data_IF_451413758958
#
_entry.id   IF_451413758958
#
_cell.length_a   1.000
_cell.length_b   1.000
_cell.length_c   1.000
_cell.angle_alpha   90.00
_cell.angle_beta   90.00
_cell.angle_gamma   90.00
#
_symmetry.space_group_name_H-M   'P 1'
#
loop_
_entity.id
_entity.type
_entity.pdbx_description
1 polymer ?
#
# COMPACT_ATOMS: atom_id res chain seq x y z
N UNK A 1 -21.05 19.12 -20.48
CA UNK A 1 -21.60 18.88 -19.08
C UNK A 1 -20.54 18.11 -17.58
N UNK A 2 -20.47 19.44 -17.10
CA UNK A 2 -19.53 18.71 -16.08
C UNK A 2 -20.30 17.80 -14.68
N UNK A 3 -20.24 16.30 -14.41
CA UNK A 3 -20.84 15.91 -13.42
C UNK A 3 -20.61 16.66 -12.45
N UNK A 4 -21.61 16.59 -11.25
CA UNK A 4 -21.69 16.86 -10.15
C UNK A 4 -21.21 15.94 -9.45
N UNK A 5 -20.27 16.46 -8.02
CA UNK A 5 -19.34 15.61 -7.15
C UNK A 5 -20.37 14.70 -6.03
N UNK A 6 -20.41 13.54 -6.37
CA UNK A 6 -21.42 12.83 -5.95
C UNK A 6 -21.33 12.15 -4.41
N UNK A 7 -20.17 11.79 -4.00
CA UNK A 7 -19.12 11.45 -2.90
C UNK A 7 -18.26 12.23 -2.54
N UNK A 8 -17.98 12.57 -1.05
CA UNK A 8 -16.60 13.05 -0.53
C UNK A 8 -15.90 11.64 0.40
N UNK A 9 -14.73 12.09 -0.35
CA UNK A 9 -13.55 10.81 0.28
C UNK A 9 -13.05 11.58 2.06
N UNK A 10 -13.78 11.03 3.04
CA UNK A 10 -13.54 11.97 4.33
C UNK A 10 -13.46 10.21 5.06
N UNK A 11 -13.39 10.72 6.69
CA UNK A 11 -13.49 9.82 7.54
C UNK A 11 -14.68 8.70 7.20
N UNK A 12 -15.85 8.87 7.07
CA UNK A 12 -16.54 7.49 6.49
C UNK A 12 -16.13 7.06 5.63
N UNK A 13 -15.45 8.03 4.52
CA UNK A 13 -14.53 6.64 3.30
C UNK A 13 -13.83 6.03 4.26
N UNK A 14 -12.69 6.42 4.47
CA UNK A 14 -11.51 5.75 5.20
C UNK A 14 -11.82 4.74 6.22
N UNK A 15 -12.73 5.09 6.79
CA UNK A 15 -13.28 3.61 7.69
C UNK A 15 -14.15 2.92 7.23
N UNK A 16 -14.81 3.23 5.90
CA UNK A 16 -15.67 1.90 5.38
C UNK A 16 -15.69 2.37 3.36
N UNK A 17 -14.10 2.08 3.44
CA UNK A 17 -14.07 2.17 1.65
C UNK A 17 -15.02 1.84 0.62
N UNK A 18 -15.34 0.58 1.09
CA UNK A 18 -15.60 -0.77 0.19
C UNK A 18 -17.14 -0.70 0.00
N UNK A 19 -18.01 -0.32 1.12
CA UNK A 19 -19.51 0.52 0.65
C UNK A 19 -19.80 1.22 -0.21
N UNK A 20 -18.51 2.24 -0.32
CA UNK A 20 -18.91 3.26 -0.52
C UNK A 20 -18.17 3.32 -2.18
N UNK A 21 -17.67 2.65 -2.86
CA UNK A 21 -16.94 1.71 -3.92
C UNK A 21 -18.07 0.95 -4.58
N UNK A 22 -18.89 0.18 -4.23
CA UNK A 22 -19.81 -0.69 -4.15
C UNK A 22 -20.98 0.51 -4.87
N UNK A 23 -21.39 1.52 -4.15
CA UNK A 23 -22.54 2.49 -4.73
C UNK A 23 -21.43 3.25 -5.83
N UNK A 24 -20.49 3.87 -5.81
CA UNK A 24 -19.50 4.27 -6.91
C UNK A 24 -19.82 3.19 -7.98
N UNK A 25 -19.56 1.99 -8.11
CA UNK A 25 -19.31 1.46 -9.29
C UNK A 25 -20.93 0.72 -9.92
N UNK A 26 -22.13 1.40 -8.82
CA UNK A 26 -23.22 1.18 -9.76
C UNK A 26 -24.04 1.79 -10.20
N UNK A 27 -23.38 3.31 -9.80
CA UNK A 27 -23.69 4.47 -10.71
C UNK A 27 -23.00 4.81 -11.96
N UNK A 28 -21.78 4.30 -11.93
CA UNK A 28 -21.13 4.04 -13.54
C UNK A 28 -19.46 3.93 -13.13
N UNK A 29 -18.75 3.48 -14.38
CA UNK A 29 -17.51 3.23 -14.41
C UNK A 29 -16.64 4.59 -13.96
N UNK A 30 -17.03 5.63 -14.16
CA UNK A 30 -16.45 6.99 -13.59
C UNK A 30 -16.90 8.05 -12.74
N UNK A 31 -16.76 8.19 -11.75
CA UNK A 31 -17.33 8.99 -10.63
C UNK A 31 -17.02 10.34 -10.41
N UNK A 32 -17.16 11.44 -10.03
CA UNK A 32 -16.51 12.90 -9.98
C UNK A 32 -17.03 13.16 -8.08
N UNK A 33 -15.83 13.25 -7.49
CA UNK A 33 -15.70 12.90 -6.00
C UNK A 33 -15.01 14.02 -5.52
N UNK A 34 -15.22 14.55 -4.04
CA UNK A 34 -14.46 15.19 -3.82
C UNK A 34 -13.35 15.08 -2.56
N UNK A 35 -12.00 15.34 -2.86
CA UNK A 35 -11.01 14.67 -2.07
C UNK A 35 -11.08 15.40 -0.46
N UNK A 36 -10.75 14.96 0.66
CA UNK A 36 -10.27 15.63 1.89
C UNK A 36 -10.21 16.98 1.12
N UNK A 37 -10.92 18.21 2.07
CA UNK A 37 -10.42 19.62 1.39
C UNK A 37 -11.26 20.15 0.50
N UNK A 38 -11.85 19.44 -0.36
CA UNK A 38 -13.05 19.86 -1.23
C UNK A 38 -12.95 19.23 -2.33
N UNK A 39 -11.37 19.78 -2.96
CA UNK A 39 -11.12 19.63 -4.24
C UNK A 39 -11.69 18.25 -5.01
N UNK A 40 -12.00 18.69 -6.11
CA UNK A 40 -12.92 17.33 -7.37
C UNK A 40 -11.94 16.57 -7.90
N UNK A 41 -11.98 15.16 -8.01
CA UNK A 41 -10.87 14.22 -9.06
C UNK A 41 -12.09 13.16 -9.03
N UNK A 42 -11.75 12.49 -10.61
CA UNK A 42 -12.41 11.66 -11.22
C UNK A 42 -11.56 10.25 -10.45
N UNK A 43 -12.70 9.54 -10.26
CA UNK A 43 -12.33 7.92 -9.66
C UNK A 43 -12.69 7.27 -10.55
N UNK A 44 -11.78 6.74 -11.22
CA UNK A 44 -12.43 4.92 -11.83
C UNK A 44 -12.43 3.97 -11.18
N UNK A 45 -13.45 2.88 -10.71
CA UNK A 45 -13.83 1.95 -9.95
C UNK A 45 -13.82 0.90 -10.67
N UNK A 46 -14.08 0.21 -11.68
CA UNK A 46 -14.69 -0.82 -12.66
C UNK A 46 -12.71 -1.37 -12.75
N UNK A 47 -12.97 -2.65 -12.46
CA UNK A 47 -11.84 -3.32 -12.86
C UNK A 47 -10.86 -3.19 -14.44
N UNK A 48 -12.00 -3.50 -15.59
CA UNK A 48 -11.22 -3.34 -16.52
C UNK A 48 -11.40 -1.68 -16.81
N UNK A 49 -11.73 -0.96 -16.52
CA UNK A 49 -11.83 0.65 -16.56
C UNK A 49 -10.26 0.70 -16.34
N UNK A 50 -10.07 0.03 -14.50
CA UNK A 50 -8.97 0.66 -13.98
C UNK A 50 -7.81 0.16 -14.34
N UNK A 51 -7.80 -0.82 -15.07
CA UNK A 51 -6.80 -1.62 -15.43
C UNK A 51 -6.17 -0.75 -16.73
N UNK A 52 -6.95 -0.51 -17.89
CA UNK A 52 -7.29 0.43 -18.79
C UNK A 52 -6.20 1.51 -18.76
N UNK A 53 -7.10 2.36 -17.74
CA UNK A 53 -6.23 3.65 -17.21
C UNK A 53 -4.86 3.71 -16.56
N UNK A 54 -5.00 2.38 -15.75
CA UNK A 54 -3.43 2.28 -15.41
C UNK A 54 -2.52 1.86 -16.91
N UNK A 55 -2.47 1.93 -17.74
CA UNK A 55 -1.95 1.87 -18.83
C UNK A 55 -1.75 3.02 -20.10
N UNK A 56 -2.72 3.78 -19.66
CA UNK A 56 -2.77 5.09 -20.47
C UNK A 56 -2.06 5.71 -20.88
N UNK A 57 -1.09 6.04 -21.61
CA UNK A 57 0.01 7.15 -21.60
C UNK A 57 -0.73 8.49 -21.56
N UNK A 58 -2.02 8.61 -21.84
CA UNK A 58 -2.69 10.09 -22.00
C UNK A 58 -2.70 10.35 -20.12
N UNK A 59 -3.43 9.17 -19.29
CA UNK A 59 -2.90 9.58 -18.12
C UNK A 59 -1.47 9.69 -17.31
N UNK A 60 -0.94 11.37 -17.46
CA UNK A 60 0.68 11.29 -16.88
C UNK A 60 0.25 11.82 -15.56
N UNK A 61 1.99 11.27 -14.86
CA UNK A 61 2.16 11.10 -13.52
C UNK A 61 2.62 12.55 -13.39
N UNK A 62 3.47 13.51 -14.23
CA UNK A 62 4.09 14.73 -14.00
C UNK A 62 2.90 15.97 -14.29
N UNK A 63 2.29 16.28 -13.52
CA UNK A 63 1.40 17.54 -12.70
C UNK A 63 1.80 18.62 -13.67
N UNK A 64 3.36 18.99 -13.41
CA UNK A 64 4.05 20.22 -13.33
C UNK A 64 4.21 20.38 -14.88
N UNK A 65 4.02 19.26 -15.95
CA UNK A 65 4.03 19.53 -17.32
C UNK A 65 2.67 20.46 -17.84
N UNK A 66 1.65 19.92 -17.44
CA UNK A 66 0.75 20.75 -17.54
C UNK A 66 0.05 21.89 -16.80
N UNK A 67 1.02 22.39 -15.76
CA UNK A 67 0.44 23.23 -14.83
C UNK A 67 1.86 24.12 -14.65
N UNK A 68 2.30 24.22 -15.50
CA UNK A 68 3.51 25.17 -15.60
C UNK A 68 3.25 26.57 -15.08
N UNK A 69 3.86 26.96 -14.04
CA UNK A 69 3.79 28.24 -13.01
C UNK A 69 3.37 28.01 -11.86
N UNK A 70 2.68 26.25 -11.26
CA UNK A 70 2.24 25.91 -10.33
C UNK A 70 3.02 24.91 -9.45
N UNK A 71 4.43 25.46 -9.77
CA UNK A 71 5.53 24.30 -8.79
C UNK A 71 5.48 25.46 -7.21
N UNK A 72 5.56 24.18 -6.71
CA UNK A 72 5.66 24.49 -5.40
C UNK A 72 7.14 25.09 -5.08
N UNK A 73 7.28 26.20 -4.45
CA UNK A 73 8.68 26.75 -4.07
C UNK A 73 9.82 26.58 -3.42
N UNK A 74 10.76 26.50 -3.89
CA UNK A 74 11.71 26.09 -3.56
C UNK A 74 12.14 25.54 -2.42
N UNK A 75 11.33 25.78 -1.19
CA UNK A 75 11.57 25.66 0.05
C UNK A 75 10.59 24.48 0.50
N UNK A 76 10.19 24.06 -0.46
CA UNK A 76 9.05 22.63 -0.22
C UNK A 76 9.50 21.26 -0.18
N UNK A 77 9.48 21.04 1.12
CA UNK A 77 10.24 20.01 1.35
C UNK A 77 9.75 18.84 0.19
N UNK A 78 8.69 18.67 0.27
CA UNK A 78 7.88 17.94 -0.98
C UNK A 78 8.97 18.07 -2.41
N UNK A 79 8.84 19.29 -2.62
CA UNK A 79 9.69 19.33 -3.96
C UNK A 79 10.81 18.78 -3.93
N UNK A 80 11.60 18.68 -3.38
CA UNK A 80 12.82 17.71 -2.99
C UNK A 80 12.34 16.36 -3.15
N UNK A 81 11.76 15.68 -2.71
CA UNK A 81 11.18 14.38 -2.70
C UNK A 81 10.82 13.84 -3.80
N UNK A 82 9.57 14.48 -4.76
CA UNK A 82 8.71 14.09 -5.22
C UNK A 82 9.21 13.78 -6.69
N UNK A 83 10.67 14.04 -6.92
CA UNK A 83 11.39 13.90 -7.95
C UNK A 83 11.94 12.28 -8.46
N UNK A 84 10.70 11.41 -8.62
CA UNK A 84 11.61 9.72 -8.97
C UNK A 84 10.38 9.48 -9.99
N UNK A 85 10.82 8.07 -10.33
CA UNK A 85 10.12 7.13 -11.50
C UNK A 85 8.49 6.98 -10.91
N UNK A 86 7.88 7.27 -10.04
CA UNK A 86 6.72 7.03 -10.09
C UNK A 86 5.90 8.33 -9.98
N UNK A 87 6.23 9.92 -10.23
CA UNK A 87 6.42 11.22 -10.51
C UNK A 87 6.16 11.74 -11.79
N UNK A 88 7.01 10.74 -12.58
CA UNK A 88 7.51 10.99 -13.63
C UNK A 88 6.86 10.06 -14.80
N UNK A 89 7.00 10.75 -16.30
CA UNK A 89 6.14 10.09 -17.07
C UNK A 89 7.79 9.48 -18.37
N UNK A 90 7.78 8.78 -19.14
CA UNK A 90 8.52 8.72 -20.59
C UNK A 90 9.29 9.72 -21.23
N UNK A 91 10.45 10.25 -21.20
CA UNK A 91 11.43 9.12 -20.89
C UNK A 91 12.00 9.06 -19.76
N UNK A 92 11.82 9.94 -18.75
CA UNK A 92 12.67 9.94 -17.78
C UNK A 92 12.23 8.55 -16.44
N UNK A 93 11.12 8.18 -16.98
CA UNK A 93 10.50 7.06 -16.41
C UNK A 93 11.66 6.46 -16.15
N UNK A 94 11.42 5.77 -17.40
CA UNK A 94 12.50 4.25 -18.36
C UNK A 94 13.59 4.48 -17.73
N UNK A 95 14.35 5.80 -17.56
CA UNK A 95 15.75 6.04 -17.09
C UNK A 95 15.46 5.82 -15.80
N UNK A 96 15.17 6.48 -14.84
CA UNK A 96 15.01 5.88 -13.48
C UNK A 96 14.65 4.75 -13.08
N UNK A 97 13.72 4.29 -13.87
CA UNK A 97 13.09 2.67 -13.47
C UNK A 97 14.14 1.82 -13.85
N UNK A 98 14.95 1.76 -15.07
CA UNK A 98 16.50 1.32 -15.63
C UNK A 98 17.32 0.72 -14.34
N UNK A 99 17.52 1.99 -13.94
CA UNK A 99 18.64 2.16 -12.32
C UNK A 99 18.39 1.37 -11.62
N UNK A 100 17.07 1.22 -11.02
CA UNK A 100 17.07 0.71 -9.81
C UNK A 100 16.33 -0.79 -10.01
N UNK A 101 15.96 -1.38 -11.59
CA UNK A 101 15.57 -2.61 -11.72
C UNK A 101 16.51 -3.53 -11.28
N UNK A 102 17.74 -3.19 -11.93
CA UNK A 102 19.23 -3.99 -11.64
C UNK A 102 19.22 -4.43 -10.26
N UNK A 103 18.72 -3.83 -9.13
CA UNK A 103 18.83 -4.55 -7.93
C UNK A 103 17.39 -5.02 -7.50
N UNK A 104 16.36 -4.75 -8.25
CA UNK A 104 15.25 -5.60 -7.70
C UNK A 104 15.14 -7.17 -8.99
N UNK A 105 15.85 -7.49 -9.18
CA UNK A 105 15.55 -8.71 -10.17
C UNK A 105 15.63 -10.10 -9.19
N UNK A 106 14.79 -10.87 -9.61
CA UNK A 106 13.96 -12.12 -9.43
C UNK A 106 15.25 -13.08 -8.41
N UNK A 107 16.26 -13.02 -8.92
CA UNK A 107 17.74 -13.43 -8.29
C UNK A 107 18.29 -12.62 -7.03
N UNK A 108 18.23 -11.49 -7.31
CA UNK A 108 18.61 -10.82 -5.73
C UNK A 108 17.51 -10.74 -4.79
N UNK A 109 16.16 -10.76 -4.95
CA UNK A 109 14.78 -10.71 -4.28
C UNK A 109 15.20 -12.40 -3.13
N UNK A 110 15.14 -13.30 -4.25
CA UNK A 110 15.49 -14.62 -3.66
C UNK A 110 16.96 -15.12 -2.99
N UNK A 111 17.62 -13.93 -3.02
CA UNK A 111 19.03 -13.83 -1.76
C UNK A 111 18.37 -13.13 -0.75
N UNK A 112 17.33 -12.57 -0.50
CA UNK A 112 17.10 -12.02 0.46
C UNK A 112 16.15 -12.73 1.36
N UNK A 113 16.06 -13.85 0.59
CA UNK A 113 14.80 -15.12 1.75
C UNK A 113 15.39 -15.65 2.56
N UNK A 114 17.02 -15.92 2.45
CA UNK A 114 17.07 -16.32 4.43
C UNK A 114 17.47 -15.35 5.26
N UNK A 115 17.61 -14.06 5.58
CA UNK A 115 17.32 -12.76 5.80
C UNK A 115 16.45 -12.34 6.37
N UNK A 116 15.19 -12.19 5.61
CA UNK A 116 14.13 -12.27 6.17
C UNK A 116 13.48 -13.25 6.96
N UNK A 117 13.48 -14.77 6.41
CA UNK A 117 13.00 -15.70 7.18
C UNK A 117 13.70 -15.41 8.71
N UNK A 118 15.46 -15.20 9.01
CA UNK A 118 15.75 -14.98 10.12
C UNK A 118 15.45 -13.42 10.67
N UNK A 119 14.78 -12.47 10.35
CA UNK A 119 14.67 -11.33 10.89
C UNK A 119 12.75 -11.86 11.01
N UNK A 120 12.46 -12.61 10.47
CA UNK A 120 10.97 -13.11 10.74
C UNK A 120 10.55 -13.30 11.94
N UNK A 121 11.63 -14.78 12.26
CA UNK A 121 12.07 -15.81 13.32
C UNK A 121 12.50 -14.70 14.46
N UNK A 122 13.53 -13.99 14.60
CA UNK A 122 13.61 -13.16 15.35
C UNK A 122 12.51 -11.80 16.13
N UNK A 123 11.82 -11.64 15.27
CA UNK A 123 10.58 -10.96 15.41
C UNK A 123 9.37 -11.33 16.64
N UNK A 124 9.11 -12.57 15.83
CA UNK A 124 8.58 -13.76 16.57
C UNK A 124 8.82 -14.82 17.63
N UNK A 125 9.91 -14.70 18.14
CA UNK A 125 10.35 -15.12 19.20
C UNK A 125 10.75 -14.07 20.41
N UNK A 126 10.80 -12.76 20.42
CA UNK A 126 10.97 -11.54 20.91
C UNK A 126 9.21 -11.06 21.60
N UNK A 127 8.13 -11.67 20.72
CA UNK A 127 6.77 -11.45 20.81
C UNK A 127 6.56 -11.60 22.20
N UNK A 128 5.73 -11.11 23.25
CA UNK A 128 5.11 -11.90 24.60
C UNK A 128 3.85 -12.79 24.65
N UNK A 129 3.98 -14.05 24.57
CA UNK A 129 2.75 -14.92 25.18
C UNK A 129 1.95 -14.87 25.98
N UNK A 130 1.06 -14.72 26.24
CA UNK A 130 0.23 -14.97 27.32
C UNK A 130 -0.91 -13.25 27.53
N UNK A 131 -0.37 -12.67 26.39
CA UNK A 131 -0.95 -11.26 27.17
C UNK A 131 -1.80 -10.93 25.90
N UNK A 132 -1.93 -9.37 25.55
CA UNK A 132 -2.40 -8.73 24.67
C UNK A 132 -1.40 -8.05 24.25
N UNK A 133 -0.90 -7.86 23.06
CA UNK A 133 0.12 -7.35 21.93
C UNK A 133 -0.83 -6.63 20.63
N UNK A 134 0.08 -5.50 20.29
CA UNK A 134 -0.15 -5.17 19.02
C UNK A 134 0.89 -5.46 17.92
N UNK A 135 0.17 -5.89 16.41
CA UNK A 135 0.70 -7.11 15.87
C UNK A 135 1.34 -6.09 14.68
N UNK A 136 0.68 -4.90 14.62
CA UNK A 136 1.42 -3.81 13.88
C UNK A 136 3.13 -3.56 14.06
N UNK A 137 3.09 -3.06 16.01
CA UNK A 137 4.33 -2.72 16.35
C UNK A 137 5.23 -3.78 16.62
N UNK A 138 4.89 -4.99 17.19
CA UNK A 138 5.61 -5.56 17.60
C UNK A 138 6.44 -6.98 16.12
N UNK A 139 5.38 -6.40 15.07
CA UNK A 139 5.77 -7.68 13.83
C UNK A 139 5.41 -6.82 12.64
N UNK A 140 4.30 -6.39 12.32
CA UNK A 140 4.16 -5.68 10.70
C UNK A 140 5.16 -4.75 10.56
N UNK A 141 5.25 -4.02 11.30
CA UNK A 141 5.73 -2.98 11.01
C UNK A 141 7.72 -3.02 11.09
N UNK A 142 8.09 -3.71 12.24
CA UNK A 142 9.48 -4.29 12.08
C UNK A 142 9.98 -4.94 10.67
N UNK A 143 8.99 -5.64 10.35
CA UNK A 143 9.82 -6.56 9.48
C UNK A 143 9.88 -6.04 8.10
N UNK A 144 9.46 -5.40 7.28
CA UNK A 144 9.03 -4.55 6.09
C UNK A 144 10.44 -3.42 6.30
N UNK A 145 10.53 -2.63 7.15
CA UNK A 145 11.17 -1.86 7.47
C UNK A 145 13.08 -2.17 7.63
N UNK A 146 13.00 -3.17 8.50
CA UNK A 146 14.33 -3.80 8.39
C UNK A 146 14.90 -4.25 7.18
N UNK A 147 13.89 -4.77 6.50
CA UNK A 147 14.31 -5.32 5.37
C UNK A 147 14.52 -3.94 3.68
N UNK A 148 13.79 -3.03 3.89
CA UNK A 148 13.96 -2.17 3.26
C UNK A 148 15.11 -1.47 3.42
N UNK A 149 15.48 -0.97 5.10
CA UNK A 149 16.62 -0.91 5.49
C UNK A 149 17.79 -0.53 4.97
N UNK A 150 18.00 -2.30 5.64
CA UNK A 150 19.22 -3.37 5.21
C UNK A 150 19.59 -3.24 3.86
N UNK A 151 18.90 -3.52 2.53
CA UNK A 151 18.69 -3.39 1.26
C UNK A 151 19.35 -1.99 0.75
N UNK A 152 18.45 -0.93 1.71
CA UNK A 152 19.44 0.46 1.25
C UNK A 152 20.37 0.55 1.75
N UNK A 153 20.59 0.28 3.03
CA UNK A 153 22.07 0.70 4.09
C UNK A 153 21.75 1.72 4.86
N UNK A 154 20.21 2.00 5.12
CA UNK A 154 20.21 2.54 5.94
C UNK A 154 20.59 2.21 7.33
N UNK A 155 20.72 2.60 8.64
CA UNK A 155 21.25 2.29 9.75
C UNK A 155 19.86 2.24 11.09
N UNK A 156 20.22 0.90 11.51
CA UNK A 156 19.13 0.06 12.39
C UNK A 156 18.28 1.52 13.23
N UNK A 157 19.44 2.61 13.66
CA UNK A 157 19.27 3.50 14.87
C UNK A 157 17.96 4.58 14.42
N UNK A 158 18.09 4.57 13.35
CA UNK A 158 17.31 5.18 12.46
C UNK A 158 15.72 4.87 11.77
N UNK A 159 15.59 3.90 12.19
CA UNK A 159 14.52 3.40 12.04
C UNK A 159 12.83 4.05 12.60
N UNK A 160 12.63 4.63 13.79
CA UNK A 160 11.52 4.85 14.46
C UNK A 160 11.46 6.27 13.79
N UNK A 161 12.83 7.12 13.47
CA UNK A 161 12.62 7.83 12.60
C UNK A 161 11.39 8.56 11.45
N UNK A 162 11.83 7.40 10.53
CA UNK A 162 11.04 7.09 9.02
C UNK A 162 9.58 6.37 9.61
N UNK A 163 9.58 5.80 10.47
CA UNK A 163 8.12 5.80 11.12
C UNK A 163 7.09 6.47 11.28
N UNK A 164 7.71 7.65 11.73
CA UNK A 164 6.91 9.27 12.16
C UNK A 164 6.66 9.97 10.73
N UNK A 165 8.04 10.11 10.15
CA UNK A 165 7.97 10.66 9.13
C UNK A 165 7.17 10.42 7.93
N UNK A 166 7.13 9.45 7.39
CA UNK A 166 6.01 8.15 6.89
C UNK A 166 5.14 8.60 7.38
N UNK A 167 4.76 8.27 8.19
CA UNK A 167 3.14 8.45 9.16
C UNK A 167 2.41 9.49 8.56
N UNK A 168 3.39 11.19 8.68
CA UNK A 168 2.85 12.60 8.85
C UNK A 168 2.67 12.83 7.03
N UNK A 169 4.07 12.03 6.11
CA UNK A 169 3.49 12.73 4.87
C UNK A 169 2.29 11.97 4.04
N UNK A 170 1.74 10.82 4.81
CA UNK A 170 0.87 9.81 3.94
C UNK A 170 -0.28 10.25 4.95
N UNK A 171 -0.66 10.70 6.22
CA UNK A 171 -1.33 10.89 6.29
C UNK A 171 -2.58 12.12 5.22
N UNK A 172 -3.80 11.70 5.23
CA UNK A 172 -4.48 12.89 4.44
C UNK A 172 -5.77 13.71 5.00
N UNK A 173 -5.90 15.17 4.94
CA UNK A 173 -6.83 15.74 5.69
C UNK A 173 -5.83 16.46 6.64
N UNK A 174 -4.98 16.62 7.33
CA UNK A 174 -4.10 17.22 8.05
C UNK A 174 -3.60 18.08 7.55
N UNK A 175 -3.95 19.40 8.11
CA UNK A 175 -4.31 20.64 7.21
C UNK A 175 -2.76 21.67 7.98
N UNK A 176 -2.00 21.25 8.54
CA UNK A 176 -1.22 21.62 9.62
C UNK A 176 0.10 21.36 8.68
N UNK A 177 1.29 22.22 8.99
CA UNK A 177 2.75 22.19 8.23
C UNK A 177 3.53 20.59 8.66
N UNK A 178 2.88 19.86 9.34
CA UNK A 178 3.75 18.41 9.40
C UNK A 178 4.21 17.68 8.87
N UNK A 179 2.89 17.73 7.60
CA UNK A 179 4.14 16.54 6.50
C UNK A 179 4.72 17.35 5.82
N UNK A 180 4.61 18.63 5.88
CA UNK A 180 5.75 19.68 4.89
C UNK A 180 6.83 19.17 5.56
N UNK A 181 6.74 19.49 7.48
CA UNK A 181 8.30 19.83 8.19
C UNK A 181 8.78 17.97 7.93
N UNK A 182 8.11 17.40 8.20
CA UNK A 182 8.46 15.68 8.16
C UNK A 182 9.55 15.02 6.62
N UNK A 183 8.33 16.40 5.55
CA UNK A 183 9.66 15.47 4.79
C UNK A 183 10.91 16.69 4.15
N UNK A 184 11.03 17.97 4.94
CA UNK A 184 12.02 18.15 5.04
C UNK A 184 12.92 17.83 5.72
N UNK A 185 12.61 17.09 7.34
CA UNK A 185 13.28 16.58 8.09
C UNK A 185 14.28 15.03 7.10
N UNK A 186 13.14 14.32 6.67
CA UNK A 186 13.61 12.96 5.61
C UNK A 186 14.62 13.45 4.66
N UNK A 187 14.06 14.47 3.83
CA UNK A 187 15.36 15.08 3.03
C UNK A 187 16.46 15.60 3.38
N UNK A 188 16.94 16.22 4.74
CA UNK A 188 17.89 16.54 5.19
C UNK A 188 18.55 15.19 5.87
N UNK A 189 17.94 14.33 5.96
CA UNK A 189 18.45 12.75 6.95
C UNK A 189 19.11 12.45 5.24
N UNK A 190 18.48 12.41 4.04
CA UNK A 190 18.72 11.56 3.04
C UNK A 190 20.14 12.43 2.58
N UNK A 191 19.90 13.32 2.70
CA UNK A 191 21.22 14.34 1.92
C UNK A 191 22.55 13.94 3.42
N UNK A 192 22.55 13.72 4.30
CA UNK A 192 23.70 13.21 5.13
C UNK A 192 24.10 12.41 5.11
N UNK A 193 23.03 11.16 4.85
CA UNK A 193 23.46 9.98 4.61
C UNK A 193 24.02 9.53 3.00
N UNK A 194 23.47 10.29 2.02
CA UNK A 194 24.37 10.00 0.77
C UNK A 194 25.90 10.40 0.98
N UNK A 195 25.89 11.54 1.91
CA UNK A 195 27.50 12.06 1.83
C UNK A 195 27.98 11.14 2.44
N UNK A 196 27.64 10.15 4.09
CA UNK A 196 28.63 9.48 4.60
C UNK A 196 28.78 8.15 3.68
N UNK A 197 27.86 8.14 2.84
CA UNK A 197 27.95 6.69 1.82
C UNK A 197 29.13 6.70 0.41
N UNK A 198 29.29 8.37 0.03
CA UNK A 198 29.63 8.85 -0.80
C UNK A 198 31.49 8.52 -0.45
N UNK A 199 31.63 8.89 1.45
CA UNK A 199 32.73 8.65 1.69
C UNK A 199 33.24 7.12 1.91
N UNK A 200 31.72 7.04 2.52
CA UNK A 200 32.14 5.28 3.46
C UNK A 200 31.18 4.14 2.67
N UNK A 201 31.61 4.15 1.17
CA UNK A 201 30.68 2.71 0.33
C UNK A 201 30.42 1.33 0.87
N UNK A 202 29.31 0.83 0.39
CA UNK A 202 29.14 -0.33 1.17
C UNK A 202 28.58 -1.25 0.11
N UNK A 203 28.49 -2.79 0.43
CA UNK A 203 27.96 -3.64 -0.70
C UNK A 203 26.28 -2.77 -0.29
N UNK A 204 25.69 -1.94 -0.45
CA UNK A 204 24.01 -1.60 -0.60
C UNK A 204 23.77 -0.48 -1.84
N UNK A 205 22.19 -0.99 -2.10
CA UNK A 205 21.52 -0.40 -2.90
C UNK A 205 21.82 1.14 -3.45
N UNK A 206 22.18 1.84 -2.32
CA UNK A 206 22.03 3.03 -2.20
C UNK A 206 23.42 3.75 -2.53
N UNK A 207 24.70 2.96 -2.18
CA UNK A 207 26.21 2.94 -2.44
C UNK A 207 25.86 2.42 -4.16
N UNK A 208 25.16 1.75 -4.62
CA UNK A 208 24.87 1.28 -6.36
C UNK A 208 24.82 2.62 -6.99
N UNK A 209 23.92 3.51 -6.66
CA UNK A 209 23.21 4.53 -7.31
C UNK A 209 23.92 5.52 -6.97
N UNK A 210 24.33 5.93 -5.87
CA UNK A 210 25.11 6.89 -5.71
C UNK A 210 26.73 6.80 -6.87
N UNK A 211 27.31 5.50 -7.22
CA UNK A 211 28.31 5.29 -8.01
C UNK A 211 27.94 5.29 -9.23
N UNK A 212 26.21 4.54 -9.85
CA UNK A 212 25.92 5.21 -11.35
C UNK A 212 26.06 6.69 -11.03
N UNK A 213 25.38 7.18 -10.42
CA UNK A 213 25.19 8.91 -10.47
C UNK A 213 26.55 9.63 -11.01
N UNK A 214 27.70 9.28 -10.20
CA UNK A 214 28.99 9.62 -9.96
C UNK A 214 29.49 9.40 -11.31
N UNK A 215 29.31 7.72 -12.08
CA UNK A 215 29.66 7.93 -13.42
C UNK A 215 29.21 8.39 -14.55
N UNK A 216 28.13 9.40 -14.15
CA UNK A 216 27.12 10.07 -15.20
C UNK A 216 25.82 9.62 -16.01
N UNK A 217 25.62 8.14 -15.12
CA UNK A 217 24.62 7.54 -15.63
C UNK A 217 22.94 8.55 -15.82
N UNK A 218 22.93 10.13 -15.43
CA UNK A 218 22.13 10.46 -15.53
C UNK A 218 21.17 10.69 -14.45
N UNK A 219 21.93 10.49 -13.33
CA UNK A 219 20.92 10.85 -11.87
C UNK A 219 21.78 11.99 -11.71
N UNK A 220 20.64 13.17 -11.64
CA UNK A 220 20.87 14.05 -10.37
C UNK A 220 20.96 13.86 -8.87
N UNK A 221 21.28 15.05 -8.25
CA UNK A 221 21.45 14.61 -6.53
C UNK A 221 19.21 14.86 -6.54
N UNK A 222 18.53 15.58 -6.99
CA UNK A 222 17.26 15.41 -6.60
C UNK A 222 16.52 14.28 -7.34
N UNK A 223 16.71 13.36 -8.08
CA UNK A 223 16.25 12.21 -8.92
C UNK A 223 16.76 11.30 -7.51
N UNK A 224 18.13 10.87 -7.20
CA UNK A 224 18.58 10.72 -5.87
C UNK A 224 17.53 10.55 -4.40
N UNK A 225 17.73 11.59 -4.16
CA UNK A 225 16.89 12.22 -2.93
C UNK A 225 15.30 10.98 -2.84
N UNK A 226 14.69 12.02 -4.22
CA UNK A 226 13.44 11.10 -4.40
C UNK A 226 13.50 9.93 -4.74
N UNK A 227 14.20 9.28 -5.48
CA UNK A 227 14.50 7.62 -5.47
C UNK A 227 14.75 6.92 -3.84
N UNK A 228 15.53 7.52 -3.52
CA UNK A 228 15.27 6.95 -1.71
C UNK A 228 14.73 6.80 -0.93
N UNK A 229 13.56 8.04 -1.26
CA UNK A 229 12.42 8.44 -0.48
C UNK A 229 11.49 7.26 -0.87
N UNK A 230 11.04 7.37 -2.71
CA UNK A 230 10.38 6.21 -3.17
C UNK A 230 10.56 5.05 -2.66
N UNK A 231 12.04 4.48 -2.70
CA UNK A 231 11.87 3.40 -2.53
C UNK A 231 12.15 3.13 -0.91
N UNK A 232 12.47 3.61 0.02
CA UNK A 232 12.19 3.31 1.36
C UNK A 232 10.80 3.39 1.87
N UNK A 233 9.09 4.42 0.97
CA UNK A 233 8.32 4.46 2.15
C UNK A 233 7.46 3.73 1.53
N UNK A 234 7.54 3.12 -0.44
CA UNK A 234 6.84 2.08 -0.58
C UNK A 234 7.51 0.92 -0.81
N UNK A 235 8.40 0.82 -0.23
CA UNK A 235 9.20 -0.24 0.26
C UNK A 235 9.09 -1.18 1.67
N UNK A 236 8.30 -0.20 2.49
CA UNK A 236 7.83 -0.98 4.19
C UNK A 236 6.34 -1.23 4.31
N UNK A 237 5.73 0.59 3.94
CA UNK A 237 4.42 1.14 4.21
C UNK A 237 3.50 0.11 3.81
N UNK A 238 3.45 -0.34 2.34
CA UNK A 238 2.37 -1.13 1.72
C UNK A 238 2.65 -2.53 2.25
N UNK A 239 3.49 -2.99 2.67
CA UNK A 239 3.85 -4.58 2.98
C UNK A 239 3.59 -4.41 4.71
N UNK A 240 4.11 -3.58 5.27
CA UNK A 240 3.15 -3.64 6.89
C UNK A 240 1.47 -3.44 6.78
N UNK A 241 0.57 -2.74 5.82
CA UNK A 241 -0.40 -3.40 5.68
C UNK A 241 -0.69 -4.84 5.09
N UNK A 242 -0.01 -4.93 4.42
CA UNK A 242 -0.18 -6.51 3.61
C UNK A 242 -0.11 -7.32 4.97
N UNK A 243 0.48 -7.25 5.45
CA UNK A 243 0.92 -8.45 7.04
C UNK A 243 -0.52 -7.79 8.01
N UNK A 244 -0.85 -6.53 8.35
CA UNK A 244 -1.49 -6.27 9.34
C UNK A 244 -3.25 -6.74 8.71
N UNK A 245 -3.32 -6.29 7.61
CA UNK A 245 -4.82 -6.50 7.40
C UNK A 245 -4.95 -7.67 6.62
N UNK A 246 -4.12 -8.38 5.98
CA UNK A 246 -4.05 -9.59 5.81
C UNK A 246 -4.55 -10.50 6.93
N UNK A 247 -3.51 -9.92 8.38
CA UNK A 247 -3.88 -11.04 9.62
C UNK A 247 -5.29 -11.11 9.52
N UNK A 248 -6.23 -9.66 10.05
CA UNK A 248 -7.18 -9.42 10.30
C UNK A 248 -8.03 -9.99 9.52
N UNK A 249 -7.89 -9.91 8.36
CA UNK A 249 -9.19 -11.03 7.13
C UNK A 249 -8.64 -12.12 7.68
N UNK A 250 -7.41 -12.92 7.82
CA UNK A 250 -7.27 -14.46 8.38
C UNK A 250 -8.35 -14.42 9.34
N UNK A 251 -8.14 -13.45 10.79
CA UNK A 251 -8.82 -13.83 12.14
C UNK A 251 -10.27 -14.02 12.21
N UNK A 252 -10.63 -12.44 11.23
CA UNK A 252 -12.12 -12.60 10.57
C UNK A 252 -12.79 -13.74 9.92
N UNK A 253 -12.30 -14.67 9.84
CA UNK A 253 -11.80 -15.73 8.22
C UNK A 253 -11.90 -17.07 8.57
N UNK A 254 -11.71 -17.58 10.24
CA UNK A 254 -11.32 -18.90 10.92
C UNK A 254 -10.98 -19.76 9.92
N UNK A 255 -12.26 -20.00 9.08
CA UNK A 255 -12.31 -20.96 8.51
C UNK A 255 -10.82 -21.35 7.13
N UNK A 256 -10.82 -20.18 7.12
CA UNK A 256 -9.69 -19.68 5.39
C UNK A 256 -8.09 -19.91 6.10
N UNK A 257 -8.32 -19.19 7.49
CA UNK A 257 -6.72 -19.55 8.40
C UNK A 257 -6.81 -21.22 8.98
N UNK A 258 -7.72 -21.28 9.32
CA UNK A 258 -7.39 -22.96 9.33
C UNK A 258 -6.92 -24.17 8.24
N UNK A 259 -7.53 -23.57 7.03
CA UNK A 259 -7.15 -24.50 5.87
C UNK A 259 -5.38 -23.73 5.76
N UNK A 260 -5.35 -23.09 5.62
CA UNK A 260 -3.96 -21.99 5.37
C UNK A 260 -2.89 -22.99 6.66
N UNK A 261 -3.61 -22.95 7.80
CA UNK A 261 -2.95 -23.57 8.80
C UNK A 261 -2.49 -25.29 8.33
N UNK A 262 -3.50 -26.13 7.67
CA UNK A 262 -3.48 -27.17 7.34
C UNK A 262 -2.36 -27.43 6.12
N UNK A 263 -2.59 -26.60 5.51
CA UNK A 263 -2.03 -26.67 3.71
C UNK A 263 -0.70 -25.33 3.63
N UNK A 264 0.59 -25.27 3.90
CA UNK A 264 0.99 -24.58 3.57
C UNK A 264 1.20 -24.09 2.13
N UNK A 265 0.91 -25.07 0.97
CA UNK A 265 1.24 -25.00 -0.08
C UNK A 265 0.21 -24.15 -0.55
N UNK A 266 -0.33 -23.66 0.15
CA UNK A 266 -1.99 -22.55 -0.63
C UNK A 266 -1.21 -20.61 -0.13
N UNK A 267 0.31 -20.84 0.79
CA UNK A 267 0.67 -19.60 0.67
C UNK A 267 0.78 -18.44 0.12
N UNK A 268 1.75 -19.05 -1.49
CA UNK A 268 1.50 -18.22 -2.62
C UNK A 268 -0.22 -17.90 -2.99
N UNK A 269 -0.78 -18.56 -2.96
CA UNK A 269 -2.50 -18.37 -3.35
C UNK A 269 -2.94 -17.35 -2.56
N UNK A 270 -2.57 -17.53 -1.46
CA UNK A 270 -3.29 -17.15 0.08
C UNK A 270 -2.88 -15.72 -0.10
N UNK A 271 -1.55 -14.94 -0.56
CA UNK A 271 -0.91 -14.24 -0.54
C UNK A 271 -1.37 -12.92 -1.57
N UNK A 272 -1.90 -13.50 -2.79
CA UNK A 272 -2.66 -12.91 -3.65
C UNK A 272 -3.85 -12.63 -3.51
N UNK A 273 -4.80 -13.73 -2.41
CA UNK A 273 -6.06 -13.50 -2.45
C UNK A 273 -6.20 -11.98 -1.18
N UNK A 274 -4.89 -12.32 -0.18
CA UNK A 274 -5.21 -11.28 0.56
C UNK A 274 -4.46 -9.65 0.17
N UNK A 275 -3.95 -9.90 -1.04
CA UNK A 275 -3.44 -8.50 -1.74
C UNK A 275 -4.93 -7.75 -2.46
N UNK A 276 -5.59 -8.54 -2.89
CA UNK A 276 -6.93 -8.68 -3.92
C UNK A 276 -7.69 -7.95 -2.72
N UNK A 277 -8.00 -8.80 -1.94
CA UNK A 277 -9.07 -8.52 -0.84
C UNK A 277 -8.46 -7.35 0.42
N UNK A 278 -7.74 -7.38 0.58
CA UNK A 278 -7.40 -6.48 1.85
C UNK A 278 -7.27 -5.05 1.12
N UNK A 279 -6.14 -5.08 -0.18
CA UNK A 279 -5.89 -4.03 -0.57
C UNK A 279 -4.91 -2.46 -0.32
N UNK A 280 -3.88 -2.94 0.54
CA UNK A 280 -3.24 -2.21 1.29
C UNK A 280 -2.55 -1.13 0.43
N UNK A 281 -2.87 -0.83 -0.88
CA UNK A 281 -2.93 0.42 -1.86
C UNK A 281 -4.43 0.46 -1.72
N UNK A 282 -5.31 1.42 -1.43
CA UNK A 282 -6.69 1.86 -1.78
C UNK A 282 -6.88 2.55 -3.65
N UNK A 283 -6.03 3.76 -3.73
CA UNK A 283 -5.80 4.00 -4.91
C UNK A 283 -4.53 4.13 -5.42
N UNK A 284 -4.24 3.85 -6.98
CA UNK A 284 -2.88 4.44 -7.33
C UNK A 284 -2.57 5.88 -6.65
N UNK A 285 -1.76 6.75 -6.84
CA UNK A 285 -1.08 8.01 -6.91
C UNK A 285 -1.49 8.28 -8.33
N UNK A 286 -1.95 9.56 -7.66
CA UNK A 286 -2.68 10.57 -8.73
C UNK A 286 -2.24 10.54 -10.10
N UNK A 287 -2.95 10.75 -11.04
CA UNK A 287 -2.40 11.34 -12.67
C UNK A 287 -3.69 12.20 -13.13
N UNK A 288 -2.97 12.75 -14.03
CA UNK A 288 -3.46 13.71 -14.79
C UNK A 288 -3.86 13.53 -15.69
N UNK A 289 -4.90 13.96 -16.54
CA UNK A 289 -5.40 14.05 -18.13
C UNK A 289 -4.58 14.87 -19.29
N UNK A 290 -3.53 14.71 -20.11
CA UNK A 290 -3.10 15.28 -20.90
C UNK A 290 -3.90 16.14 -22.10
N UNK A 291 -4.64 15.13 -22.60
CA UNK A 291 -5.85 14.90 -23.08
C UNK A 291 -6.87 14.60 -22.37
N UNK A 292 -8.06 15.41 -23.48
CA UNK A 292 -9.28 14.51 -23.17
C UNK A 292 -9.69 13.01 -23.20
N UNK A 293 -9.90 11.93 -22.00
CA UNK A 293 -9.95 10.68 -21.97
C UNK A 293 -11.12 10.01 -21.97
N UNK A 294 -11.68 9.29 -22.46
CA UNK A 294 -13.35 8.66 -22.26
C UNK A 294 -12.96 7.30 -21.98
N UNK A 295 -13.71 7.16 -20.56
CA UNK A 295 -13.10 6.02 -19.97
C UNK A 295 -15.08 4.96 -19.82
N UNK A 296 -15.60 4.15 -20.17
CA UNK A 296 -15.97 3.36 -19.66
C UNK A 296 -17.72 4.31 -20.40
N UNK A 297 -17.51 4.61 -21.03
CA UNK A 297 -18.28 5.82 -22.05
C UNK A 297 -18.73 7.22 -21.46
N UNK A 298 -17.67 7.54 -20.60
CA UNK A 298 -17.48 9.13 -19.99
C UNK A 298 -16.23 9.59 -20.18
N UNK A 299 -16.76 10.91 -20.69
CA UNK A 299 -15.43 11.61 -21.40
C UNK A 299 -14.83 12.79 -19.80
N UNK A 300 -13.68 11.96 -19.46
CA UNK A 300 -12.80 13.33 -18.92
C UNK A 300 -11.90 14.11 -19.44
N UNK A 301 -12.29 15.58 -18.99
CA UNK A 301 -11.30 16.49 -19.45
C UNK A 301 -10.40 16.72 -19.47
N UNK A 302 -9.36 17.56 -20.00
CA UNK A 302 -8.19 17.44 -19.97
C UNK A 302 -7.59 18.31 -18.77
N UNK A 303 -6.51 18.18 -18.64
CA UNK A 303 -5.92 18.83 -17.23
C UNK A 303 -6.56 18.45 -15.99
N UNK A 304 -7.40 17.25 -15.36
CA UNK A 304 -7.85 16.50 -14.18
C UNK A 304 -7.70 15.56 -13.71
N UNK A 305 -7.36 15.75 -12.67
CA UNK A 305 -6.84 14.85 -11.47
C UNK A 305 -8.00 13.62 -11.64
N UNK A 306 -7.24 12.53 -11.76
CA UNK A 306 -7.49 10.84 -11.80
C UNK A 306 -7.29 10.16 -10.87
N UNK A 307 -7.89 9.84 -10.06
CA UNK A 307 -7.72 8.48 -9.38
C UNK A 307 -7.86 6.82 -9.68
N UNK A 308 -7.00 5.68 -9.34
CA UNK A 308 -8.05 4.50 -10.19
C UNK A 308 -8.00 4.32 -8.74
N UNK A 309 -9.26 3.55 -8.27
CA UNK A 309 -9.59 2.89 -6.97
C UNK A 309 -9.52 1.22 -7.24
N UNK A 310 -8.14 1.26 -6.88
CA UNK A 310 -7.91 -0.58 -6.82
C UNK A 310 -8.36 -0.79 -5.86
N UNK A 311 -8.31 -0.68 -4.52
CA UNK A 311 -9.71 -1.04 -3.71
C UNK A 311 -10.77 -1.75 -4.10
N UNK A 312 -11.74 -0.65 -5.22
CA UNK A 312 -13.10 -1.03 -5.86
C UNK A 312 -12.54 -2.18 -7.03
N UNK A 313 -11.69 -1.86 -8.06
CA UNK A 313 -11.41 -2.74 -8.83
C UNK A 313 -11.06 -4.36 -8.59
N UNK A 314 -10.53 -4.60 -7.73
CA UNK A 314 -10.39 -5.73 -6.85
C UNK A 314 -11.28 -6.83 -6.22
N UNK A 315 -12.30 -5.25 -6.04
CA UNK A 315 -13.72 -6.17 -5.36
C UNK A 315 -14.65 -5.82 -6.34
N UNK A 316 -14.47 -6.06 -8.28
CA UNK A 316 -15.52 -5.86 -8.31
C UNK A 316 -16.35 -7.39 -8.87
N UNK A 317 -17.03 -7.51 -9.54
CA UNK A 317 -17.90 -8.43 -9.11
C UNK A 317 -17.72 -8.93 -10.71
N UNK A 318 -17.77 -7.86 -11.40
CA UNK A 318 -17.89 -8.64 -12.91
C UNK A 318 -16.21 -8.87 -13.08
N UNK A 319 -15.58 -9.30 -12.42
CA UNK A 319 -13.92 -9.50 -12.34
C UNK A 319 -13.83 -11.03 -11.57
N UNK A 320 -14.31 -10.77 -10.52
CA UNK A 320 -14.18 -11.54 -9.42
C UNK A 320 -15.47 -12.23 -8.51
N UNK A 321 -15.79 -13.42 -8.58
CA UNK A 321 -17.15 -13.63 -8.24
C UNK A 321 -17.31 -13.69 -6.78
N UNK A 322 -18.60 -13.22 -5.86
CA UNK A 322 -18.44 -13.39 -4.48
C UNK A 322 -16.69 -12.39 -3.88
N UNK A 323 -16.56 -11.03 -4.86
CA UNK A 323 -15.62 -10.31 -4.35
C UNK A 323 -15.08 -9.91 -2.83
N UNK A 324 -16.76 -10.13 -2.04
CA UNK A 324 -16.26 -9.57 -0.70
C UNK A 324 -16.32 -10.96 0.38
N UNK A 325 -15.81 -12.01 -0.22
CA UNK A 325 -15.59 -13.23 0.58
C UNK A 325 -14.29 -13.58 0.56
N UNK A 326 -13.31 -13.54 1.53
CA UNK A 326 -11.89 -14.16 1.71
C UNK A 326 -12.16 -15.60 0.99
N UNK A 327 -11.64 -16.10 0.01
CA UNK A 327 -11.28 -17.82 -0.34
C UNK A 327 -9.64 -17.44 -0.81
N UNK A 328 -8.64 -18.16 0.44
CA UNK A 328 -7.31 -18.22 -0.08
C UNK A 328 -7.22 -19.69 -1.40
N UNK A 329 -8.04 -20.21 -1.77
CA UNK A 329 -8.63 -21.15 -3.39
C UNK A 329 -8.77 -20.30 -3.91
N UNK A 330 -9.36 -19.13 -3.90
CA UNK A 330 -9.38 -18.51 -5.12
C UNK A 330 -8.28 -18.12 -5.98
N UNK A 331 -8.41 -18.49 -7.50
CA UNK A 331 -7.03 -17.33 -8.55
C UNK A 331 -7.36 -16.13 -8.52
N UNK A 332 -6.89 -15.49 -7.69
CA UNK A 332 -6.90 -14.05 -7.67
C UNK A 332 -5.46 -13.39 -8.64
N UNK A 333 -4.99 -14.28 -9.34
CA UNK A 333 -4.08 -13.65 -10.33
C UNK A 333 -4.81 -12.60 -11.29
N UNK A 334 -4.13 -11.56 -11.72
CA UNK A 334 -4.29 -10.41 -12.38
C UNK A 334 -4.59 -9.54 -11.31
N UNK A 335 -5.12 -9.38 -10.18
CA UNK A 335 -5.45 -8.61 -9.02
C UNK A 335 -4.81 -6.88 -8.91
N UNK A 336 -5.10 -5.85 -8.87
CA UNK A 336 -4.75 -4.48 -9.55
C UNK A 336 -3.37 -3.91 -8.55
N UNK A 337 -3.37 -4.72 -6.78
CA UNK A 337 -2.67 -4.66 -5.45
C UNK A 337 -1.36 -3.99 -6.29
N UNK A 338 -0.67 -4.42 -6.97
CA UNK A 338 1.28 -4.09 -7.88
C UNK A 338 0.51 -3.10 -8.73
N UNK A 339 -0.57 -2.28 -9.36
CA UNK A 339 -0.74 -2.02 -10.32
C UNK A 339 -0.73 -2.14 -11.65
N UNK A 340 -0.52 -1.89 -12.57
CA UNK A 340 -0.39 -1.99 -13.97
C UNK A 340 0.27 -1.07 -15.20
N UNK A 341 0.67 -1.73 -16.35
CA UNK A 341 1.22 -0.86 -16.92
C UNK A 341 2.62 -0.62 -16.92
N UNK A 342 3.44 0.79 -17.07
CA UNK A 342 4.51 1.04 -17.14
C UNK A 342 5.44 1.23 -15.59
N UNK A 343 3.94 2.09 -14.75
CA UNK A 343 4.41 1.86 -13.19
C UNK A 343 3.65 0.81 -12.03
N UNK A 344 3.61 -0.88 -13.11
CA UNK A 344 3.86 -1.65 -12.46
C UNK A 344 5.15 -2.01 -10.72
N UNK A 345 4.40 -1.99 -9.81
CA UNK A 345 5.69 -2.17 -9.11
C UNK A 345 6.35 -3.23 -8.91
N UNK A 346 7.64 -2.34 -8.93
CA UNK A 346 9.22 -3.07 -9.11
C UNK A 346 9.28 -4.02 -7.82
N UNK A 347 8.84 -3.58 -6.46
CA UNK A 347 9.13 -4.48 -5.52
C UNK A 347 7.93 -6.00 -5.37
N UNK A 348 6.76 -5.91 -5.90
CA UNK A 348 6.46 -6.96 -6.03
C UNK A 348 6.75 -8.26 -5.65
N UNK A 349 7.89 -8.82 -6.18
CA UNK A 349 8.45 -9.73 -6.08
C UNK A 349 8.84 -10.11 -4.80
N UNK A 350 9.09 -8.92 -3.89
CA UNK A 350 9.75 -8.85 -2.65
C UNK A 350 8.60 -8.74 -1.39
N UNK A 351 7.85 -8.15 -1.73
CA UNK A 351 6.35 -8.05 -0.88
C UNK A 351 5.44 -9.45 -0.82
N UNK A 352 5.64 -9.75 -2.40
CA UNK A 352 5.02 -11.54 -2.06
C UNK A 352 5.84 -12.68 -0.88
N UNK A 353 7.18 -11.96 -1.31
CA UNK A 353 8.28 -12.68 -0.37
C UNK A 353 8.06 -12.85 0.94
N UNK A 354 7.82 -11.64 0.95
CA UNK A 354 7.46 -11.20 2.76
C UNK A 354 6.25 -11.31 3.23
N UNK A 355 5.07 -11.12 2.55
CA UNK A 355 4.04 -11.93 3.12
C UNK A 355 4.06 -13.42 3.29
N UNK A 356 4.42 -14.27 2.19
CA UNK A 356 4.98 -15.88 2.56
C UNK A 356 5.72 -15.74 3.52
N UNK A 357 6.59 -15.27 4.05
CA UNK A 357 7.35 -15.84 5.09
C UNK A 357 6.50 -15.35 6.26
N UNK A 358 6.25 -13.87 6.37
CA UNK A 358 5.39 -13.46 7.10
C UNK A 358 4.17 -14.46 7.99
N UNK A 359 3.44 -14.58 6.85
CA UNK A 359 1.92 -15.56 7.18
C UNK A 359 2.55 -16.44 7.76
N UNK A 360 3.64 -17.47 7.10
CA UNK A 360 3.88 -18.59 7.41
C UNK A 360 4.47 -19.18 8.95
N UNK A 361 5.38 -17.83 9.18
CA UNK A 361 6.07 -17.48 10.47
C UNK A 361 4.94 -17.49 11.63
N UNK A 362 3.82 -16.61 11.54
CA UNK A 362 2.94 -16.08 12.51
C UNK A 362 2.36 -17.52 12.45
N UNK A 363 1.67 -17.99 11.41
CA UNK A 363 0.89 -19.59 11.63
C UNK A 363 1.14 -20.57 12.46
N UNK A 364 3.05 -20.58 12.04
CA UNK A 364 3.28 -21.58 12.68
C UNK A 364 3.61 -21.36 13.96
N UNK A 365 4.29 -20.33 14.24
CA UNK A 365 4.66 -19.81 15.44
C UNK A 365 3.66 -20.02 16.83
N UNK A 366 2.05 -19.34 16.35
CA UNK A 366 0.68 -19.24 17.13
C UNK A 366 0.21 -19.76 16.67
N UNK A 367 -0.26 -21.27 17.18
CA UNK A 367 -1.41 -21.77 16.82
C UNK A 367 -2.18 -21.49 17.19
N UNK A 368 -2.87 -20.27 18.28
CA UNK A 368 -3.98 -19.64 18.46
C UNK A 368 -3.88 -18.63 18.25
N UNK A 369 -4.50 -18.09 17.80
CA UNK A 369 -4.13 -16.31 17.47
C UNK A 369 -5.40 -15.64 17.36
N UNK A 370 -6.02 -14.57 18.31
CA UNK A 370 -7.37 -14.20 18.25
C UNK A 370 -7.68 -12.53 18.39
N UNK A 371 -8.69 -11.94 17.70
CA UNK A 371 -8.64 -10.61 18.37
C UNK A 371 -8.56 -10.44 19.54
N UNK A 372 -7.90 -9.42 20.42
CA UNK A 372 -7.98 -8.74 21.59
C UNK A 372 -9.02 -7.83 22.20
N UNK A 373 -9.94 -7.31 20.83
CA UNK A 373 -10.68 -6.11 20.93
C UNK A 373 -11.78 -6.84 19.79
N UNK A 374 -12.80 -6.08 19.92
CA UNK A 374 -14.24 -6.44 18.93
C UNK A 374 -13.82 -5.73 17.61
N UNK A 375 -14.19 -6.50 16.67
CA UNK A 375 -13.47 -5.98 15.10
C UNK A 375 -14.08 -4.07 14.77
N UNK A 376 -15.21 -4.00 15.47
CA UNK A 376 -16.10 -2.54 14.99
C UNK A 376 -15.47 -1.46 15.85
N UNK A 377 -14.50 -1.75 16.60
CA UNK A 377 -13.38 -0.98 17.21
C UNK A 377 -12.16 -0.28 16.92
N UNK A 378 -11.53 -1.59 15.94
CA UNK A 378 -10.35 -1.29 14.91
C UNK A 378 -10.41 0.07 14.16
N UNK A 379 -10.03 0.59 14.26
CA UNK A 379 -10.04 2.21 13.36
C UNK A 379 -8.71 2.25 12.06
N UNK A 380 -9.38 2.60 11.10
CA UNK A 380 -8.65 3.12 9.58
C UNK A 380 -7.71 3.92 10.40
N UNK A 381 -6.20 4.29 9.72
CA UNK A 381 -5.85 5.48 9.64
C UNK A 381 -5.99 6.44 8.32
N UNK A 382 -6.03 7.85 8.60
CA UNK A 382 -6.54 8.82 8.17
C UNK A 382 -5.81 9.21 6.85
N UNK A 383 -6.04 8.07 5.33
CA UNK A 383 -4.99 8.26 4.78
C UNK A 383 -6.15 7.42 2.94
N UNK A 384 -6.44 8.48 2.30
CA UNK A 384 -7.05 7.85 0.75
C UNK A 384 -6.19 7.15 -0.03
N UNK A 385 -4.94 7.14 0.34
CA UNK A 385 -3.87 6.26 -0.71
C UNK A 385 -3.65 5.04 -0.31
N UNK A 386 -3.85 5.05 1.16
CA UNK A 386 -3.29 3.67 1.88
C UNK A 386 -4.36 3.07 2.72
N UNK A 387 -4.63 1.56 2.47
CA UNK A 387 -5.37 1.15 3.61
C UNK A 387 -5.28 -0.10 4.48
N UNK A 388 -4.84 1.01 5.88
CA UNK A 388 -4.00 0.55 6.82
C UNK A 388 -4.52 1.11 8.16
N UNK A 389 -4.34 -0.34 9.38
CA UNK A 389 -4.94 -0.15 10.56
C UNK A 389 -3.86 0.47 11.19
N UNK A 390 -4.87 1.70 12.84
CA UNK A 390 -3.53 2.28 13.27
C UNK A 390 -3.27 1.26 14.21
N UNK A 391 -3.73 -0.03 14.67
CA UNK A 391 -3.75 -0.81 15.61
C UNK A 391 -3.62 -2.08 15.18
N UNK A 392 -3.54 -3.64 15.84
CA UNK A 392 -3.87 -4.71 15.82
C UNK A 392 -3.92 -5.58 17.05
N UNK A 393 -4.88 -5.39 17.90
CA UNK A 393 -4.68 -5.44 19.07
C UNK A 393 -4.77 -7.52 18.96
N UNK A 394 -3.85 -8.56 19.47
CA UNK A 394 -4.08 -9.87 19.33
C UNK A 394 -3.72 -10.35 20.67
N UNK A 395 -4.44 -11.21 21.03
CA UNK A 395 -4.07 -12.46 22.37
C UNK A 395 -2.61 -13.49 21.42
N UNK A 396 -1.95 -14.02 21.54
CA UNK A 396 -1.31 -15.01 20.85
C UNK A 396 -0.84 -16.13 22.04
N UNK A 397 -0.83 -17.30 21.59
CA UNK A 397 -0.49 -18.53 21.98
C UNK A 397 0.41 -19.94 21.80
N UNK A 398 1.07 -20.32 22.27
CA UNK A 398 1.88 -21.46 21.98
C UNK A 398 0.68 -22.64 21.95
N UNK A 399 -0.06 -22.86 22.90
CA UNK A 399 -0.91 -23.79 23.04
C UNK A 399 -2.24 -23.88 21.84
N UNK A 400 -2.75 -25.06 21.40
CA UNK A 400 -3.58 -25.19 20.22
C UNK A 400 -4.83 -24.73 20.96
N UNK A 401 -5.66 -23.95 20.52
CA UNK A 401 -7.05 -24.08 20.84
C UNK A 401 -7.74 -25.00 21.56
N UNK A 402 -8.34 -25.39 22.91
CA UNK A 402 -9.54 -26.37 22.87
C UNK A 402 -10.37 -26.90 21.91
N UNK A 403 -10.24 -28.54 21.33
CA UNK A 403 -11.13 -28.75 20.12
C UNK A 403 -12.36 -27.97 20.91
N UNK A 404 -13.18 -27.68 20.15
CA UNK A 404 -14.35 -27.19 20.44
C UNK A 404 -15.61 -28.49 19.99
N UNK A 405 -16.02 -28.89 21.28
CA UNK A 405 -17.29 -30.04 21.51
C UNK A 405 -18.17 -29.29 20.43
N UNK A 406 -18.33 -29.94 19.50
CA UNK A 406 -19.77 -29.04 18.69
C UNK A 406 -20.56 -28.63 19.20
N UNK A 407 -20.50 -26.98 19.66
CA UNK A 407 -22.07 -26.11 19.58
C UNK A 407 -21.56 -24.92 19.17
N UNK A 408 -22.08 -24.33 18.33
CA UNK A 408 -22.57 -22.79 18.38
C UNK A 408 -21.74 -21.90 17.12
N UNK A 409 -21.39 -22.27 16.34
CA UNK A 409 -20.98 -20.91 14.89
C UNK A 409 -21.40 -19.48 16.06
N UNK A 410 -20.51 -18.72 16.48
CA UNK A 410 -21.35 -17.65 16.03
C UNK A 410 -20.83 -16.80 14.68
N UNK A 411 -21.81 -16.19 14.41
CA UNK A 411 -22.29 -16.08 12.99
C UNK A 411 -21.96 -14.70 13.00
N UNK A 412 -20.66 -14.01 13.26
CA UNK A 412 -20.50 -12.79 12.94
C UNK A 412 -20.84 -12.49 11.91
N UNK A 413 -22.14 -12.22 11.49
CA UNK A 413 -22.77 -11.39 10.45
C UNK A 413 -22.60 -9.91 10.62
N UNK A 414 -21.78 -9.25 9.57
CA UNK A 414 -21.38 -8.55 8.88
C UNK A 414 -23.18 -7.66 8.83
N UNK A 415 -23.17 -7.06 9.61
CA UNK A 415 -24.56 -6.31 9.86
C UNK A 415 -24.75 -5.34 8.43
N UNK A 416 -25.77 -5.56 7.87
CA UNK A 416 -26.13 -4.49 6.73
C UNK A 416 -27.02 -3.54 7.57
N UNK A 417 -26.70 -1.81 6.74
CA UNK A 417 -26.90 -1.40 7.51
C UNK A 417 -28.45 -0.77 7.00
N UNK A 418 -29.39 -0.52 8.12
CA UNK A 418 -30.85 -0.67 7.80
C UNK A 418 -31.25 -0.22 6.56
N UNK A 419 -31.20 -0.84 5.52
CA UNK A 419 -32.71 0.02 4.42
C UNK A 419 -33.36 1.29 5.00
N UNK A 420 -33.11 2.50 4.78
CA UNK A 420 -34.56 3.46 5.04
C UNK A 420 -35.58 3.01 4.50
N UNK A 421 -36.39 3.32 4.76
CA UNK A 421 -37.91 2.92 4.43
C UNK A 421 -38.01 4.29 3.57
N UNK A 422 -38.32 4.22 2.62
CA UNK A 422 -38.81 5.35 1.16
C UNK A 422 -40.24 6.31 1.83
N UNK A 423 -40.23 7.21 2.15
CA UNK A 423 -41.03 8.11 2.94
C UNK A 423 -42.12 8.54 2.12
N UNK A 424 -43.31 8.28 2.48
CA UNK A 424 -44.34 8.17 2.07
C UNK A 424 -45.07 9.71 2.02
N UNK A 425 -45.07 10.15 0.85
CA UNK A 425 -46.21 11.58 0.84
C UNK A 425 -45.53 12.17 -0.15
#
# INVERSE_FOLDING_TARGET
MTRSIIEQLDDEFVQNPFAIYERLRAEGPVSRVAMPGGHPVWVITRYVDARAALADPRLVKDWRTLFPGSAAGPDDGFAALDTHMLSTDPPDHDRLRRLVTKAFTARRIEQLRPRVTEITASLLDAMPTGGQVDLLEAFAFPLPITVICELLGVPDADRADFRAWTQAILSTGDTSDRPGAAAMEMAGYFTALVADKRAHPADDLLSALIAARDAGDGLSERELLGMMFLLLVAGHETTVNLIGSGTLALLLSPGEMARLRADRSLLPGAVEELLRYTSPVNHATFRFTAEPVEVGGTLIPAREAVLVAIGSANRDPGRYPAPDRLDIGRNAGGNLAFGHGIHYCLGAPLARMEGEIAFGGLLSRFPSMTLAVPPESLRWRPSTLIHGLETLPVRLSLRAPPRSSGRGRPDYAVSRPPARCPNSA
#
